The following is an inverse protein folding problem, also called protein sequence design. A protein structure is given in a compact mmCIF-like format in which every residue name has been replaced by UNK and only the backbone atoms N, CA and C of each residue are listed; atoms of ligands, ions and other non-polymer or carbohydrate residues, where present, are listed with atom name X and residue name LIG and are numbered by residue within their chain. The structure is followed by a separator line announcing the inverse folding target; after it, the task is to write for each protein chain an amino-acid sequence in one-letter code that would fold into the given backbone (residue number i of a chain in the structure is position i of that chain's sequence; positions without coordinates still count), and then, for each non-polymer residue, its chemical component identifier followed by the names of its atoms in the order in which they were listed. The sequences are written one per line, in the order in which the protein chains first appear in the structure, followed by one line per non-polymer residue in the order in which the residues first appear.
data_IF_735819566445
#
_entry.id   IF_735819566445
#
_cell.length_a   1.000
_cell.length_b   1.000
_cell.length_c   1.000
_cell.angle_alpha   90.00
_cell.angle_beta   90.00
_cell.angle_gamma   90.00
#
_symmetry.space_group_name_H-M   'P 1'
#
loop_
_entity.id
_entity.type
_entity.pdbx_description
1 polymer ?
#
# COMPACT_ATOMS: atom_id res chain seq x y z
N UNK A 1 11.55 21.12 -9.39
CA UNK A 1 11.33 21.15 -7.43
C UNK A 1 12.45 20.53 -7.09
N UNK A 2 12.79 20.52 -5.66
CA UNK A 2 13.55 19.31 -4.86
C UNK A 2 12.75 18.38 -4.01
N UNK A 3 11.98 17.07 -4.01
CA UNK A 3 11.33 16.36 -3.36
C UNK A 3 10.71 17.01 -1.79
N UNK A 4 11.58 17.56 -1.03
CA UNK A 4 11.27 17.67 0.46
C UNK A 4 10.57 19.20 0.08
N UNK A 5 10.86 20.19 -0.89
CA UNK A 5 9.99 21.34 -0.79
C UNK A 5 8.33 20.57 -1.62
N UNK A 6 7.90 19.62 -2.35
CA UNK A 6 6.73 19.45 -2.99
C UNK A 6 6.23 18.88 -1.30
N UNK A 7 6.67 18.10 -0.68
CA UNK A 7 6.77 17.46 0.64
C UNK A 7 6.15 18.64 1.72
N UNK A 8 6.75 19.32 1.01
CA UNK A 8 6.71 20.90 2.69
C UNK A 8 5.12 21.42 2.34
N UNK A 9 4.31 21.59 1.13
CA UNK A 9 3.67 22.12 0.46
C UNK A 9 2.16 21.01 0.41
N UNK A 10 2.43 20.00 0.85
CA UNK A 10 1.46 19.01 1.26
C UNK A 10 0.90 18.97 2.68
N UNK A 11 -0.26 18.88 2.83
CA UNK A 11 -0.49 18.24 3.64
C UNK A 11 -1.09 16.82 4.39
N UNK A 12 -0.55 16.63 5.31
CA UNK A 12 0.08 15.09 5.91
C UNK A 12 -1.59 14.44 6.19
N UNK A 13 -2.78 15.19 6.51
CA UNK A 13 -3.89 14.92 6.84
C UNK A 13 -5.17 14.98 5.85
N UNK A 14 -5.08 14.20 5.17
CA UNK A 14 -6.36 14.61 4.70
C UNK A 14 -7.99 14.26 5.05
N UNK A 15 -8.81 15.75 4.82
CA UNK A 15 -10.31 15.38 5.64
C UNK A 15 -11.25 14.54 5.33
N UNK A 16 -10.54 14.00 3.45
CA UNK A 16 -11.45 13.65 2.78
C UNK A 16 -11.06 12.78 2.10
N UNK A 17 -10.88 10.89 2.23
CA UNK A 17 -10.42 10.38 0.87
C UNK A 17 -10.88 10.26 -0.74
N UNK A 18 -10.29 11.44 -1.83
CA UNK A 18 -11.25 11.57 -3.06
C UNK A 18 -11.39 9.62 -3.70
N UNK A 19 -12.56 8.87 -3.57
CA UNK A 19 -12.22 7.71 -3.69
C UNK A 19 -11.70 7.93 -5.56
N UNK A 20 -12.06 8.17 -6.10
CA UNK A 20 -11.74 8.34 -7.55
C UNK A 20 -10.65 8.75 -7.79
N UNK A 21 -10.28 10.03 -7.27
CA UNK A 21 -8.76 10.66 -7.91
C UNK A 21 -7.41 9.74 -8.27
N UNK A 22 -6.85 9.12 -7.32
CA UNK A 22 -6.03 8.12 -7.38
C UNK A 22 -6.18 7.32 -8.55
N UNK A 23 -7.50 6.65 -8.64
CA UNK A 23 -7.70 5.89 -9.78
C UNK A 23 -7.54 6.59 -10.66
N UNK A 24 -8.01 7.51 -11.25
CA UNK A 24 -7.99 8.65 -12.34
C UNK A 24 -6.35 8.89 -12.84
N UNK A 25 -5.70 9.34 -11.94
CA UNK A 25 -4.40 9.47 -11.66
C UNK A 25 -3.42 8.05 -12.67
N UNK A 26 -3.81 7.03 -11.57
CA UNK A 26 -3.11 5.96 -11.73
C UNK A 26 -3.34 5.72 -13.82
N UNK A 27 -4.85 5.69 -13.93
CA UNK A 27 -5.19 5.34 -15.38
C UNK A 27 -4.32 6.29 -15.97
N UNK A 28 -4.51 7.18 -15.94
CA UNK A 28 -3.72 8.57 -17.03
C UNK A 28 -2.14 8.50 -17.08
N UNK A 29 -1.18 7.98 -15.92
CA UNK A 29 0.29 7.53 -15.92
C UNK A 29 0.50 6.13 -16.14
N UNK A 30 0.06 4.67 -15.80
CA UNK A 30 0.30 3.45 -15.85
C UNK A 30 1.05 3.04 -16.55
N UNK A 31 1.03 3.92 -17.80
CA UNK A 31 2.08 3.23 -19.18
C UNK A 31 3.26 3.70 -18.63
N UNK A 32 3.88 4.76 -17.69
CA UNK A 32 4.92 5.50 -17.50
C UNK A 32 5.58 4.82 -15.80
N UNK A 33 4.27 4.08 -15.44
CA UNK A 33 4.44 3.64 -13.80
C UNK A 33 5.58 2.31 -13.82
N UNK A 34 6.60 1.67 -13.57
CA UNK A 34 7.32 0.72 -13.24
C UNK A 34 6.72 -0.12 -12.71
N UNK A 35 6.58 -1.57 -13.78
CA UNK A 35 5.76 -2.92 -13.21
C UNK A 35 7.06 -3.47 -12.22
N UNK A 36 6.03 -3.99 -11.53
CA UNK A 36 6.97 -4.57 -10.67
C UNK A 36 5.34 -5.72 -9.75
N UNK A 37 5.89 -7.27 -9.42
CA UNK A 37 4.88 -8.21 -8.53
C UNK A 37 4.83 -7.71 -7.29
N UNK A 38 3.61 -6.94 -7.14
CA UNK A 38 2.96 -6.34 -6.02
C UNK A 38 2.30 -7.00 -4.72
N UNK A 39 2.36 -6.99 -3.18
CA UNK A 39 2.09 -7.67 -2.36
C UNK A 39 1.59 -6.59 -1.53
N UNK A 40 0.16 -6.52 -1.61
CA UNK A 40 -0.73 -5.77 -0.16
C UNK A 40 -0.88 -6.13 0.63
N UNK A 41 -0.16 -5.05 1.52
CA UNK A 41 -0.21 -5.63 3.32
C UNK A 41 -1.84 -4.90 3.72
N UNK A 42 -2.79 -5.25 4.03
CA UNK A 42 -4.00 -4.66 4.44
C UNK A 42 -4.41 -5.24 5.91
N UNK A 43 -4.74 -4.04 6.74
CA UNK A 43 -5.29 -5.00 8.62
C UNK A 43 -5.28 -3.54 9.01
N UNK A 44 -5.93 -3.65 9.90
CA UNK A 44 -5.77 -2.57 11.39
C UNK A 44 -4.05 -2.56 12.13
N UNK A 45 -3.71 -3.80 12.64
CA UNK A 45 -2.36 -3.85 13.46
C UNK A 45 -1.53 -4.64 13.02
N UNK A 46 0.23 -4.55 12.82
CA UNK A 46 1.00 -5.57 12.16
C UNK A 46 1.15 -5.90 10.77
N UNK A 47 0.63 -4.55 10.16
CA UNK A 47 0.90 -4.39 8.45
C UNK A 47 2.20 -3.77 8.34
N UNK A 48 2.69 -2.83 9.17
CA UNK A 48 4.31 -2.69 8.55
C UNK A 48 5.11 -3.98 9.54
N UNK A 49 4.65 -4.69 10.41
CA UNK A 49 6.26 -5.89 11.09
C UNK A 49 5.89 -7.02 9.79
N UNK A 50 4.57 -7.29 8.92
CA UNK A 50 4.25 -8.52 8.51
C UNK A 50 5.21 -7.82 6.94
N UNK A 51 4.92 -6.40 6.69
CA UNK A 51 5.76 -6.34 5.26
C UNK A 51 6.94 -6.03 5.47
N UNK A 52 7.71 -6.00 6.69
CA UNK A 52 8.75 -6.46 6.31
C UNK A 52 9.25 -7.53 7.03
N UNK A 53 8.91 -8.74 7.41
CA UNK A 53 9.11 -10.30 7.34
C UNK A 53 9.19 -10.55 6.19
N UNK A 54 8.22 -10.18 5.64
CA UNK A 54 8.02 -10.43 4.28
C UNK A 54 9.22 -10.30 3.38
N UNK A 55 9.38 -9.04 3.28
CA UNK A 55 10.38 -8.36 2.37
C UNK A 55 12.01 -8.87 3.04
N UNK A 56 12.21 -9.17 4.01
CA UNK A 56 13.75 -10.03 4.80
C UNK A 56 13.39 -11.38 4.07
N UNK A 57 12.10 -12.25 4.18
CA UNK A 57 12.05 -13.68 3.78
C UNK A 57 12.68 -13.53 2.30
N UNK A 58 11.76 -12.88 1.47
CA UNK A 58 12.20 -12.53 -0.40
C UNK A 58 13.48 -12.10 -0.58
N UNK A 59 14.36 -11.05 0.56
CA UNK A 59 15.55 -10.64 0.31
C UNK A 59 16.29 -11.94 0.55
N UNK A 60 16.55 -12.94 1.47
CA UNK A 60 16.84 -14.37 1.48
C UNK A 60 16.84 -15.17 0.67
N UNK A 61 15.83 -14.99 -0.36
CA UNK A 61 15.63 -15.65 -1.15
C UNK A 61 16.56 -15.09 -2.64
N UNK A 62 16.89 -14.08 -2.50
CA UNK A 62 18.20 -13.29 -3.75
C UNK A 62 16.91 -12.29 -4.95
N UNK A 63 15.95 -11.97 -3.93
CA UNK A 63 15.17 -11.30 -4.71
C UNK A 63 15.40 -9.78 -4.37
N UNK A 64 15.17 -8.89 -5.25
CA UNK A 64 15.30 -7.02 -5.01
C UNK A 64 14.07 -6.77 -4.43
N UNK A 65 13.99 -6.33 -3.30
CA UNK A 65 12.57 -6.12 -2.73
C UNK A 65 12.52 -4.71 -2.25
N UNK A 66 11.68 -3.91 -2.16
CA UNK A 66 11.01 -2.83 -2.17
C UNK A 66 9.87 -2.70 -1.33
N UNK A 67 9.51 -2.16 0.58
CA UNK A 67 8.89 -2.22 0.85
C UNK A 67 8.55 -0.49 1.29
N UNK A 68 7.13 -0.33 0.87
CA UNK A 68 6.81 1.07 1.10
C UNK A 68 5.86 0.67 2.44
N UNK A 69 5.90 1.68 3.68
CA UNK A 69 5.94 2.05 5.12
C UNK A 69 4.78 2.55 5.05
N UNK A 70 3.88 2.92 6.24
CA UNK A 70 3.60 4.03 6.53
C UNK A 70 2.51 3.70 8.30
N UNK A 71 2.68 4.98 8.84
CA UNK A 71 3.29 6.38 9.28
C UNK A 71 4.92 5.75 9.07
N UNK A 72 5.98 7.06 8.88
CA UNK A 72 7.41 7.11 9.44
C UNK A 72 7.26 7.54 10.82
N UNK A 73 8.20 7.71 11.69
CA UNK A 73 8.23 8.04 13.25
C UNK A 73 9.65 9.33 12.91
N UNK A 74 10.20 9.13 12.49
CA UNK A 74 11.32 10.14 12.28
C UNK A 74 11.55 10.82 11.09
N UNK A 75 11.82 10.15 10.13
CA UNK A 75 11.66 10.90 9.02
C UNK A 75 10.75 9.93 7.77
N UNK A 76 10.71 11.03 6.77
CA UNK A 76 9.83 10.62 5.38
C UNK A 76 10.42 9.08 4.71
N UNK A 77 11.79 9.20 4.77
CA UNK A 77 12.64 8.01 4.17
C UNK A 77 12.72 6.25 4.99
N UNK A 78 11.92 6.27 6.01
CA UNK A 78 11.61 5.23 6.71
C UNK A 78 10.46 4.39 5.63
N UNK A 79 9.71 5.41 4.86
CA UNK A 79 8.92 4.62 4.28
C UNK A 79 8.95 4.00 3.04
N UNK A 80 10.51 3.97 2.67
CA UNK A 80 11.16 3.57 1.46
C UNK A 80 12.40 2.90 1.87
N UNK A 81 12.06 1.37 2.10
CA UNK A 81 12.63 0.33 2.42
C UNK A 81 13.24 -0.51 1.37
N UNK A 82 14.46 -0.40 0.76
CA UNK A 82 14.76 -0.84 0.03
C UNK A 82 16.19 -1.91 -0.01
N UNK A 83 16.11 -3.56 -0.06
CA UNK A 83 17.04 -4.34 -0.12
C UNK A 83 17.77 -4.37 1.36
N UNK A 84 17.29 -4.47 2.48
CA UNK A 84 18.11 -3.79 3.69
C UNK A 84 18.00 -3.11 3.63
N UNK A 85 17.91 -1.93 3.37
CA UNK A 85 18.38 -0.11 3.90
C UNK A 85 17.39 0.70 3.37
N UNK A 86 17.04 1.84 4.45
CA UNK A 86 16.13 2.70 3.61
C UNK A 86 16.45 3.83 3.13
N UNK A 87 15.73 3.95 2.14
CA UNK A 87 15.98 5.05 1.03
C UNK A 87 17.09 6.33 1.23
N UNK A 88 18.11 6.79 0.48
CA UNK A 88 18.59 7.96 0.82
C UNK A 88 17.91 8.93 0.06
N UNK A 89 18.40 10.26 0.15
CA UNK A 89 18.14 11.39 -0.30
C UNK A 89 18.19 11.25 -1.61
N UNK A 90 19.29 10.96 -2.13
CA UNK A 90 19.65 11.12 -3.20
C UNK A 90 18.84 10.44 -4.07
N UNK A 91 18.25 9.18 -3.72
CA UNK A 91 17.60 8.38 -4.05
C UNK A 91 16.32 8.56 -4.39
N UNK A 92 15.25 9.26 -3.37
CA UNK A 92 14.41 9.61 -3.41
C UNK A 92 14.08 11.14 -4.39
N UNK A 93 15.41 12.22 -4.31
CA UNK A 93 15.29 13.18 -4.91
C UNK A 93 15.48 12.27 -6.95
N UNK A 94 16.00 12.01 -7.04
CA UNK A 94 16.21 11.09 -8.03
C UNK A 94 15.02 10.39 -8.64
N UNK A 95 14.55 9.76 -7.72
CA UNK A 95 12.61 9.13 -7.85
C UNK A 95 11.85 10.14 -8.38
N UNK A 96 11.86 11.34 -7.23
CA UNK A 96 11.17 12.50 -7.81
C UNK A 96 11.19 13.21 -8.75
N UNK A 97 12.62 13.33 -9.58
CA UNK A 97 12.57 13.74 -10.53
C UNK A 97 11.83 12.98 -11.77
N UNK A 98 12.05 11.92 -11.95
CA UNK A 98 11.69 10.57 -12.63
C UNK A 98 10.05 10.58 -12.51
N UNK A 99 9.38 11.23 -11.30
CA UNK A 99 7.74 10.86 -11.43
C UNK A 99 7.82 12.03 -11.59
N UNK A 100 8.37 13.60 -11.56
CA UNK A 100 7.62 15.02 -11.76
C UNK A 100 8.09 15.07 -13.41
N UNK A 101 8.91 13.92 -14.50
CA UNK A 101 8.83 14.46 -15.52
C UNK A 101 7.94 13.19 -16.46
N UNK A 102 7.15 12.92 -15.86
CA UNK A 102 6.20 11.95 -16.18
C UNK A 102 4.90 12.56 -15.61
N UNK A 103 4.54 13.17 -14.58
CA UNK A 103 3.52 13.78 -13.88
C UNK A 103 3.03 15.13 -14.05
N UNK A 104 3.93 15.95 -14.38
CA UNK A 104 4.42 17.36 -14.69
C UNK A 104 3.39 18.21 -13.20
N UNK A 105 3.04 19.25 -14.15
CA UNK A 105 2.33 19.83 -13.28
C UNK A 105 0.93 18.84 -12.26
N UNK A 106 1.00 17.96 -12.74
CA UNK A 106 -0.17 16.62 -11.65
C UNK A 106 0.24 16.43 -10.35
N UNK A 107 1.82 16.53 -10.41
CA UNK A 107 2.21 16.21 -9.02
C UNK A 107 1.83 16.85 -7.97
N UNK A 108 1.20 18.21 -8.00
CA UNK A 108 1.18 19.37 -7.21
C UNK A 108 -0.35 18.97 -6.68
N UNK A 109 -1.34 18.23 -7.47
CA UNK A 109 -2.32 18.06 -6.95
C UNK A 109 -2.76 16.72 -5.98
N UNK A 110 -1.88 15.72 -5.95
CA UNK A 110 -1.47 14.26 -5.35
C UNK A 110 -1.61 15.36 -4.07
N UNK A 111 -2.17 14.33 -2.77
CA UNK A 111 -2.06 14.73 -1.40
C UNK A 111 -0.77 13.95 -0.98
N UNK A 112 -0.31 14.37 0.46
CA UNK A 112 1.28 13.74 1.00
C UNK A 112 1.23 11.93 0.90
N UNK A 113 0.16 11.40 1.08
CA UNK A 113 0.25 9.79 0.79
C UNK A 113 0.13 9.35 -0.73
N UNK A 114 -0.84 10.33 -1.32
CA UNK A 114 -0.79 9.72 -2.83
C UNK A 114 0.39 10.12 -3.86
N UNK A 115 1.24 11.05 -3.13
CA UNK A 115 2.91 11.52 -3.78
C UNK A 115 3.52 10.42 -3.12
N UNK A 116 3.54 9.97 -2.00
CA UNK A 116 4.75 8.83 -1.41
C UNK A 116 4.64 7.70 -2.09
N UNK A 117 2.90 7.35 -2.68
CA UNK A 117 2.78 6.06 -2.77
C UNK A 117 3.31 5.96 -4.07
N UNK A 118 3.22 6.95 -5.25
CA UNK A 118 3.56 7.01 -6.82
C UNK A 118 4.61 7.31 -6.51
N UNK A 119 5.81 7.50 -5.87
CA UNK A 119 7.17 7.97 -5.47
C UNK A 119 7.57 6.81 -5.43
N UNK A 120 7.01 5.67 -4.71
CA UNK A 120 7.75 4.63 -4.04
C UNK A 120 7.56 3.69 -5.55
N UNK A 121 7.11 3.47 -6.49
CA UNK A 121 7.28 2.90 -7.70
C UNK A 121 8.54 3.57 -8.29
N UNK A 122 8.63 4.76 -8.44
CA UNK A 122 9.89 5.09 -9.07
C UNK A 122 11.11 4.58 -8.29
N UNK A 123 11.15 4.71 -6.64
CA UNK A 123 12.36 3.88 -5.95
C UNK A 123 12.58 2.61 -6.50
N UNK A 124 11.28 2.29 -6.30
CA UNK A 124 11.15 0.31 -6.25
C UNK A 124 11.57 -0.17 -7.59
N UNK A 125 11.56 0.81 -8.46
CA UNK A 125 11.52 0.11 -10.13
C UNK A 125 12.34 -0.81 -10.59
N UNK A 126 13.64 -1.02 -10.44
CA UNK A 126 14.40 -2.44 -10.28
C UNK A 126 14.40 -3.91 -9.19
N UNK A 127 12.90 -3.18 -8.10
CA UNK A 127 12.72 -4.53 -7.84
C UNK A 127 11.59 -5.69 -8.20
N UNK A 128 12.00 -7.11 -7.98
CA UNK A 128 11.33 -8.23 -8.47
C UNK A 128 10.10 -7.83 -7.17
N UNK A 129 9.61 -7.47 -6.42
CA UNK A 129 8.93 -7.53 -5.61
C UNK A 129 9.03 -6.46 -4.87
N UNK A 130 7.46 -5.29 -4.97
CA UNK A 130 7.09 -4.29 -4.06
C UNK A 130 6.46 -4.68 -3.07
N UNK A 131 6.05 -4.69 -2.00
CA UNK A 131 5.30 -4.87 -0.86
C UNK A 131 4.85 -3.07 -0.29
N UNK A 132 3.50 -3.49 -0.54
CA UNK A 132 2.81 -1.96 -0.51
C UNK A 132 2.08 -2.14 1.13
N UNK A 133 1.90 -1.45 2.26
CA UNK A 133 1.43 -1.09 3.16
C UNK A 133 0.59 -0.30 2.98
N UNK A 134 -0.93 -0.80 3.11
CA UNK A 134 -1.98 -0.13 3.06
C UNK A 134 -2.06 0.91 3.88
N UNK A 135 -2.52 2.99 3.71
CA UNK A 135 -2.72 3.54 4.45
C UNK A 135 -3.75 3.35 5.64
N UNK A 136 -5.41 4.05 5.22
CA UNK A 136 -6.18 3.66 5.83
C UNK A 136 -7.45 2.79 4.98
N UNK A 137 -8.06 2.00 5.34
CA UNK A 137 -9.47 1.00 4.50
C UNK A 137 -8.46 0.21 4.04
N UNK A 138 -8.81 0.31 2.86
CA UNK A 138 -8.76 -1.10 1.85
C UNK A 138 -9.09 -0.65 0.05
N UNK A 139 -10.04 -0.85 0.10
CA UNK A 139 -10.75 -0.54 -1.28
C UNK A 139 -10.68 0.77 -2.10
N UNK A 140 -10.15 1.79 -1.38
CA UNK A 140 -10.19 3.59 -1.75
C UNK A 140 -8.92 3.77 -1.50
N UNK A 141 -7.32 2.85 -0.48
CA UNK A 141 -6.50 3.37 -0.38
C UNK A 141 -6.06 3.73 -1.23
N UNK A 142 -4.77 4.81 -1.20
CA UNK A 142 -3.94 4.86 -2.66
C UNK A 142 -2.95 4.02 -3.25
N UNK A 143 -2.67 2.60 -2.60
CA UNK A 143 -1.99 1.26 -2.64
C UNK A 143 -2.61 0.48 -3.32
N UNK A 144 -4.00 1.01 -3.50
CA UNK A 144 -5.14 -0.35 -3.98
C UNK A 144 -5.17 0.30 -5.71
N UNK A 145 -4.90 1.34 -6.05
CA UNK A 145 -4.97 1.88 -7.33
C UNK A 145 -4.19 1.27 -8.38
N UNK A 146 -2.84 0.32 -7.59
CA UNK A 146 -1.91 -0.51 -8.34
C UNK A 146 -2.56 -2.05 -9.01
N UNK A 147 -2.24 -3.13 -10.09
CA UNK A 147 -1.92 -4.36 -10.15
C UNK A 147 -1.96 -5.06 -9.25
N UNK A 148 -2.18 -5.40 -8.19
CA UNK A 148 -2.03 -6.46 -7.04
C UNK A 148 -1.78 -7.93 -7.28
N UNK A 149 -0.68 -8.66 -7.17
CA UNK A 149 -0.71 -9.96 -7.60
C UNK A 149 -1.21 -10.87 -6.03
N UNK A 150 -0.85 -10.03 -5.08
CA UNK A 150 -0.86 -10.75 -3.75
C UNK A 150 -2.01 -10.54 -2.72
N UNK A 151 -2.84 -10.54 -2.01
CA UNK A 151 -3.47 -9.63 -0.63
C UNK A 151 -2.64 -10.22 0.64
N UNK A 152 -2.28 -9.90 1.29
CA UNK A 152 -2.03 -10.08 2.82
C UNK A 152 -2.83 -9.51 3.81
N UNK A 153 -3.53 -10.01 4.47
CA UNK A 153 -4.53 -9.65 5.46
C UNK A 153 -4.47 -9.85 7.17
N UNK A 154 -3.48 -8.63 7.67
CA UNK A 154 -3.37 -8.60 8.95
C UNK A 154 -4.85 -8.96 9.65
N UNK A 155 -4.62 -8.81 11.11
CA UNK A 155 -5.65 -8.61 12.30
C UNK A 155 -6.42 -7.54 12.08
N UNK A 156 -7.64 -7.44 11.67
CA UNK A 156 -8.67 -6.27 10.96
C UNK A 156 -9.33 -6.16 12.75
N UNK A 157 -9.57 -4.84 12.71
CA UNK A 157 -10.21 -4.48 14.80
C UNK A 157 -10.61 -3.16 14.18
N UNK A 158 -11.36 -2.57 14.96
CA UNK A 158 -11.69 -0.99 15.29
C UNK A 158 -10.77 -0.13 15.28
N UNK A 159 -10.42 0.41 14.14
CA UNK A 159 -9.84 1.84 13.52
C UNK A 159 -10.67 2.39 12.43
N UNK A 160 -10.37 4.13 12.52
CA UNK A 160 -10.66 4.81 11.58
C UNK A 160 -12.24 4.80 11.43
N UNK A 161 -13.08 4.98 12.65
CA UNK A 161 -14.55 4.64 12.72
C UNK A 161 -14.89 5.52 12.25
N UNK A 162 -14.62 7.00 12.03
CA UNK A 162 -15.17 7.79 11.47
C UNK A 162 -15.37 8.14 9.70
N UNK A 163 -14.48 7.31 9.28
CA UNK A 163 -13.99 7.40 7.93
C UNK A 163 -13.95 5.86 7.09
N UNK A 164 -13.90 4.92 7.85
CA UNK A 164 -14.51 3.35 7.32
C UNK A 164 -15.70 2.39 7.87
N UNK A 165 -16.65 3.17 9.05
CA UNK A 165 -17.84 2.43 9.36
C UNK A 165 -17.69 2.51 11.13
N UNK A 166 -18.94 2.60 11.52
CA UNK A 166 -19.11 2.45 12.92
C UNK A 166 -19.31 1.06 13.69
N UNK A 167 -18.92 -0.17 12.70
CA UNK A 167 -18.56 -1.39 13.09
C UNK A 167 -17.82 -2.26 12.59
N UNK A 168 -17.25 -3.09 13.09
CA UNK A 168 -16.45 -4.39 12.84
C UNK A 168 -16.18 -4.83 11.28
N UNK A 169 -17.84 -5.15 11.14
CA UNK A 169 -17.96 -5.27 9.67
C UNK A 169 -18.11 -4.09 8.45
N UNK A 170 -18.09 -3.13 8.66
CA UNK A 170 -18.35 -2.21 7.85
C UNK A 170 -16.81 -1.54 7.54
N UNK A 171 -15.68 -1.93 8.67
CA UNK A 171 -14.71 -1.49 8.38
C UNK A 171 -14.00 -2.82 8.01
N UNK A 172 -14.08 -3.86 7.78
CA UNK A 172 -13.39 -5.57 7.99
C UNK A 172 -14.26 -5.53 5.70
N UNK A 173 -15.43 -5.16 5.84
CA UNK A 173 -15.83 -4.77 4.44
C UNK A 173 -15.05 -3.95 3.25
N UNK A 174 -14.75 -2.78 4.18
CA UNK A 174 -13.73 -1.97 3.17
C UNK A 174 -12.45 -2.27 3.16
N UNK A 175 -12.14 -2.86 4.33
CA UNK A 175 -10.84 -3.51 4.31
C UNK A 175 -10.39 -5.17 2.97
N UNK A 176 -11.40 -5.82 3.12
CA UNK A 176 -11.61 -7.19 2.54
C UNK A 176 -11.89 -6.62 0.82
N UNK A 177 -12.73 -5.66 0.74
CA UNK A 177 -12.89 -5.07 -0.58
C UNK A 177 -11.41 -5.23 -1.72
N UNK A 178 -10.54 -4.74 -1.45
CA UNK A 178 -9.17 -4.66 -1.96
C UNK A 178 -8.31 -5.92 -2.32
N UNK A 179 -8.84 -6.75 -1.73
CA UNK A 179 -8.82 -8.30 -2.07
C UNK A 179 -8.77 -8.53 -3.53
N UNK A 180 -7.06 -9.23 -4.04
CA UNK A 180 -6.82 -9.18 -4.88
C UNK A 180 -6.79 -10.78 -5.72
N UNK A 181 -6.62 -11.43 -7.11
CA UNK A 181 -7.27 -13.30 -6.90
C UNK A 181 -6.31 -13.64 -6.25
N UNK A 182 -5.48 -13.52 -5.53
CA UNK A 182 -4.94 -14.67 -4.33
C UNK A 182 -4.30 -13.75 -3.14
N UNK A 183 -5.18 -14.56 -2.09
CA UNK A 183 -4.47 -13.65 -0.94
C UNK A 183 -4.80 -14.66 0.37
N UNK A 184 -4.12 -14.36 1.85
CA UNK A 184 -3.67 -14.93 2.33
C UNK A 184 -4.71 -14.14 3.71
N UNK A 185 -5.08 -14.73 4.76
CA UNK A 185 -5.93 -14.10 5.83
C UNK A 185 -5.14 -14.76 7.24
N UNK A 186 -5.10 -13.76 7.99
CA UNK A 186 -4.94 -14.15 9.23
C UNK A 186 -5.94 -14.78 10.08
N UNK A 187 -5.52 -16.51 10.82
CA UNK A 187 -6.71 -17.27 11.72
C UNK A 187 -7.34 -15.96 12.46
N UNK A 188 -6.47 -15.34 13.06
CA UNK A 188 -6.79 -14.73 14.62
C UNK A 188 -7.85 -13.84 13.84
N UNK A 189 -8.59 -13.64 13.30
CA UNK A 189 -9.82 -12.91 13.38
C UNK A 189 -10.91 -13.10 13.93
N UNK A 190 -11.97 -11.83 14.18
CA UNK A 190 -13.27 -12.67 14.51
C UNK A 190 -14.01 -13.67 13.47
N UNK A 191 -14.37 -14.73 13.60
CA UNK A 191 -15.65 -15.30 13.26
C UNK A 191 -16.44 -14.79 12.23
N UNK A 192 -16.95 -13.46 12.37
CA UNK A 192 -17.52 -12.78 11.17
C UNK A 192 -16.45 -12.36 10.23
N UNK A 193 -15.63 -11.84 10.47
CA UNK A 193 -14.82 -11.40 9.38
C UNK A 193 -14.26 -12.30 8.39
N UNK A 194 -13.93 -13.61 9.19
CA UNK A 194 -13.24 -14.45 8.62
C UNK A 194 -14.81 -15.04 7.39
N UNK A 195 -15.89 -15.10 7.92
CA UNK A 195 -16.95 -15.00 7.62
C UNK A 195 -17.06 -14.07 6.12
N UNK A 196 -16.97 -12.86 6.35
CA UNK A 196 -16.91 -11.95 5.09
C UNK A 196 -16.03 -12.06 4.05
N UNK A 197 -14.76 -12.37 4.85
CA UNK A 197 -13.86 -12.76 3.70
C UNK A 197 -13.86 -13.90 2.47
N UNK A 198 -14.48 -15.01 3.17
CA UNK A 198 -14.85 -16.11 2.19
C UNK A 198 -16.25 -15.57 1.07
N UNK A 199 -16.67 -14.70 1.85
CA UNK A 199 -18.09 -14.30 0.58
C UNK A 199 -17.58 -13.45 -0.11
N UNK A 200 -16.57 -12.46 0.27
CA UNK A 200 -16.32 -11.69 -0.39
C UNK A 200 -15.17 -12.20 -1.75
N UNK A 201 -14.58 -13.10 -0.88
CA UNK A 201 -13.08 -13.88 -2.18
C UNK A 201 -13.82 -14.80 -2.91
N UNK A 202 -15.31 -15.18 -2.65
CA UNK A 202 -16.20 -16.17 -3.61
C UNK A 202 -16.54 -15.17 -4.79
N UNK A 203 -17.24 -13.89 -4.31
CA UNK A 203 -17.73 -12.66 -5.34
C UNK A 203 -16.71 -12.33 -6.59
N UNK A 204 -15.38 -12.46 -5.88
CA UNK A 204 -14.05 -11.96 -6.39
C UNK A 204 -13.81 -13.30 -7.47
N UNK A 205 -13.91 -14.46 -7.07
CA UNK A 205 -13.77 -15.78 -7.21
C UNK A 205 -11.87 -15.42 -7.32
N UNK A 206 -11.59 -15.31 -5.74
CA UNK A 206 -10.03 -14.77 -5.16
C UNK A 206 -10.20 -16.14 -4.53
N UNK A 207 -8.81 -16.93 -4.58
CA UNK A 207 -8.31 -17.75 -3.92
C UNK A 207 -7.65 -17.42 -2.44
N UNK A 208 -8.71 -17.83 -1.77
CA UNK A 208 -8.39 -17.11 -0.18
C UNK A 208 -7.59 -18.16 0.66
N UNK A 209 -6.39 -18.29 1.29
CA UNK A 209 -6.41 -19.24 1.92
C UNK A 209 -6.30 -18.37 3.82
N UNK A 210 -6.30 -19.23 4.35
CA UNK A 210 -6.15 -18.93 6.15
C UNK A 210 -4.92 -19.49 6.40
N UNK A 211 -4.40 -18.23 6.79
CA UNK A 211 -2.86 -18.67 7.34
C UNK A 211 -3.73 -20.05 9.15
N UNK A 212 -2.50 -21.27 9.12
CA UNK A 212 -2.62 -22.01 9.95
C UNK A 212 -1.54 -21.52 11.12
N UNK A 213 -1.91 -21.96 12.88
CA UNK A 213 -0.44 -22.29 13.10
C UNK A 213 -0.40 -23.34 13.49
N UNK A 214 0.23 -24.28 12.42
CA UNK A 214 0.76 -25.62 13.61
C UNK A 214 1.82 -25.51 13.98
#
# INVERSE_FOLDING_TARGET
MKFQQILSQKTMHVQKISRFFMFSMYEKYKKFIPKTKNIQIIGTNGKGSTGRFLALLLLEQGCKVGHYTSPHIFEFNERFWLNGKIASNELLEKAHEELESVFLDDVKKLSYFEYATFLAFFVFKDCDYVILEAGVGGEYDATSVFEIDFSVFTKIGFDHQDLLGKNLEEIARTKLKAMSAKALINHKQEVKVLNLAQKIANLKQASLNISSLD
#
